data_IF_654163543112
#
_entry.id   IF_654163543112
#
_cell.length_a   1.000
_cell.length_b   1.000
_cell.length_c   1.000
_cell.angle_alpha   90.00
_cell.angle_beta   90.00
_cell.angle_gamma   90.00
#
_symmetry.space_group_name_H-M   'P 1'
#
loop_
_entity.id
_entity.type
_entity.pdbx_description
1 polymer ?
#
# COMPACT_ATOMS: atom_id res chain seq x y z
N UNK A 1 -81.01 -21.54 35.85
CA UNK A 1 -83.06 -21.71 35.91
C UNK A 1 -83.57 -22.38 35.06
N UNK A 2 -83.66 -23.45 35.48
CA UNK A 2 -84.44 -24.91 34.78
C UNK A 2 -85.71 -24.61 33.67
N UNK A 3 -85.95 -24.73 32.62
CA UNK A 3 -87.16 -24.57 31.65
C UNK A 3 -88.42 -25.28 32.51
N UNK A 4 -88.54 -25.99 33.27
CA UNK A 4 -89.32 -26.73 34.74
C UNK A 4 -89.89 -25.80 35.37
N UNK A 5 -88.69 -25.17 36.02
CA UNK A 5 -88.49 -24.07 36.97
C UNK A 5 -89.19 -22.63 36.58
N UNK A 6 -89.43 -22.44 35.47
CA UNK A 6 -89.97 -20.99 34.66
C UNK A 6 -91.12 -21.19 34.66
N UNK A 7 -91.17 -22.08 34.19
CA UNK A 7 -92.70 -23.33 34.12
C UNK A 7 -93.95 -22.82 35.65
N UNK A 8 -92.83 -23.46 36.18
CA UNK A 8 -93.70 -23.63 37.42
C UNK A 8 -94.07 -22.21 38.67
N UNK A 9 -92.72 -21.27 38.03
CA UNK A 9 -92.91 -19.88 38.68
C UNK A 9 -94.05 -19.28 38.15
N UNK A 10 -93.92 -19.28 37.30
CA UNK A 10 -95.36 -18.95 35.67
C UNK A 10 -96.72 -19.75 36.30
N UNK A 11 -96.34 -20.53 35.92
CA UNK A 11 -97.87 -21.04 36.70
C UNK A 11 -98.33 -20.63 38.28
N UNK A 12 -97.17 -20.45 39.12
CA UNK A 12 -97.43 -20.14 40.66
C UNK A 12 -97.56 -18.48 40.86
N UNK A 13 -97.22 -17.79 39.79
CA UNK A 13 -97.59 -16.20 39.97
C UNK A 13 -99.17 -16.52 39.42
N UNK A 14 -99.30 -17.10 38.23
CA UNK A 14 -100.65 -17.50 37.65
C UNK A 14 -101.65 -17.58 38.50
N UNK A 15 -101.57 -18.53 39.14
CA UNK A 15 -102.37 -19.18 40.35
C UNK A 15 -102.69 -18.24 41.39
N UNK A 16 -101.58 -17.21 42.09
CA UNK A 16 -101.61 -16.66 43.06
C UNK A 16 -102.47 -15.22 42.14
N UNK A 17 -102.02 -14.53 41.45
CA UNK A 17 -103.10 -13.46 40.85
C UNK A 17 -104.18 -13.77 40.99
N UNK A 18 -104.58 -15.55 40.38
CA UNK A 18 -105.80 -15.60 40.12
C UNK A 18 -107.10 -15.77 41.53
N UNK A 19 -106.19 -16.32 42.18
CA UNK A 19 -106.85 -16.66 43.93
C UNK A 19 -106.74 -15.44 44.05
N UNK A 20 -106.13 -13.89 44.59
CA UNK A 20 -106.49 -12.64 44.25
C UNK A 20 -107.15 -11.98 43.83
N UNK A 21 -107.53 -11.93 42.90
CA UNK A 21 -108.39 -11.48 42.02
C UNK A 21 -110.24 -12.01 42.25
N UNK A 22 -110.21 -13.66 42.66
CA UNK A 22 -111.39 -13.81 43.28
C UNK A 22 -111.35 -13.79 44.60
N UNK A 23 -110.35 -13.75 45.82
CA UNK A 23 -111.21 -13.21 46.93
C UNK A 23 -111.31 -11.76 46.99
N UNK A 24 -110.65 -10.61 46.18
CA UNK A 24 -111.02 -9.72 46.06
C UNK A 24 -112.74 -9.51 45.26
N UNK A 25 -112.83 -10.20 44.58
CA UNK A 25 -114.57 -10.36 43.97
C UNK A 25 -115.36 -10.58 45.03
N UNK A 26 -115.08 -11.89 46.11
CA UNK A 26 -115.86 -12.03 46.96
C UNK A 26 -116.22 -11.59 48.14
N UNK A 27 -115.12 -10.97 48.50
CA UNK A 27 -114.69 -9.73 49.72
C UNK A 27 -115.66 -8.65 49.64
N UNK A 28 -115.43 -8.05 48.26
CA UNK A 28 -115.60 -6.33 47.42
C UNK A 28 -116.74 -6.50 46.74
N UNK A 29 -117.22 -7.46 46.20
CA UNK A 29 -118.47 -7.39 44.98
C UNK A 29 -119.76 -7.13 46.05
N UNK A 30 -119.87 -6.61 47.49
CA UNK A 30 -121.34 -5.99 47.67
C UNK A 30 -121.14 -4.44 47.91
N UNK A 31 -119.87 -3.81 48.34
CA UNK A 31 -119.32 -2.50 48.41
C UNK A 31 -118.72 -2.11 47.64
N UNK A 32 -119.10 -1.96 46.02
CA UNK A 32 -117.61 -2.34 45.44
C UNK A 32 -117.26 -0.19 44.63
N UNK A 33 -118.08 0.70 44.78
CA UNK A 33 -118.20 2.08 44.88
C UNK A 33 -116.90 2.54 45.63
N UNK A 34 -116.36 1.71 46.64
CA UNK A 34 -114.72 1.96 47.34
C UNK A 34 -113.67 1.52 46.91
N UNK A 35 -113.80 0.57 46.40
CA UNK A 35 -112.83 -0.22 46.30
C UNK A 35 -111.89 -0.13 44.56
N UNK A 36 -113.55 0.09 43.51
CA UNK A 36 -112.65 1.10 42.58
C UNK A 36 -112.04 2.46 42.50
N UNK A 37 -112.58 2.99 43.60
CA UNK A 37 -111.78 4.14 43.59
C UNK A 37 -110.02 4.16 44.19
N UNK A 38 -110.37 2.57 45.31
CA UNK A 38 -108.69 2.53 46.01
C UNK A 38 -107.69 1.95 44.53
N UNK A 39 -108.65 1.54 44.14
CA UNK A 39 -107.64 0.92 42.61
C UNK A 39 -107.25 1.88 41.44
N UNK A 40 -108.14 2.32 41.69
CA UNK A 40 -108.04 3.64 40.38
C UNK A 40 -106.81 4.89 41.19
N UNK A 41 -106.58 5.20 42.52
CA UNK A 41 -105.62 5.51 43.26
C UNK A 41 -104.37 5.03 43.03
N UNK A 42 -104.26 3.50 43.25
CA UNK A 42 -103.07 2.65 43.42
C UNK A 42 -102.49 2.57 41.98
N UNK A 43 -103.25 2.70 41.08
CA UNK A 43 -103.20 2.74 39.42
C UNK A 43 -102.15 3.98 38.92
N UNK A 44 -103.12 5.24 39.28
CA UNK A 44 -102.81 6.64 38.82
C UNK A 44 -101.03 6.66 40.17
N UNK A 45 -101.06 5.95 40.87
CA UNK A 45 -99.69 6.00 41.90
C UNK A 45 -98.63 5.30 41.16
N UNK A 46 -98.78 4.16 41.08
CA UNK A 46 -98.17 3.47 40.10
C UNK A 46 -97.79 3.91 38.63
N UNK A 47 -98.69 4.72 38.17
CA UNK A 47 -98.01 5.42 37.02
C UNK A 47 -96.84 6.68 37.48
N UNK A 48 -97.41 7.21 38.32
CA UNK A 48 -96.47 8.14 39.02
C UNK A 48 -95.19 8.23 39.44
N UNK A 49 -94.99 6.89 40.02
CA UNK A 49 -94.14 6.38 40.38
C UNK A 49 -93.06 5.71 38.96
N UNK A 50 -93.88 5.07 38.34
CA UNK A 50 -93.19 4.60 36.62
C UNK A 50 -92.71 6.01 35.60
N UNK A 51 -93.72 7.20 36.06
CA UNK A 51 -93.41 8.76 35.04
C UNK A 51 -91.78 8.84 35.85
N UNK A 52 -91.71 9.08 37.40
CA UNK A 52 -90.48 9.70 37.99
C UNK A 52 -89.02 8.20 37.98
N UNK A 53 -89.64 6.88 37.61
CA UNK A 53 -88.45 6.09 37.24
C UNK A 53 -88.18 6.57 35.54
N UNK A 54 -89.13 6.83 34.76
CA UNK A 54 -88.35 7.06 33.29
C UNK A 54 -87.59 8.07 33.16
N UNK A 55 -87.86 9.54 34.06
CA UNK A 55 -87.65 10.88 33.99
C UNK A 55 -85.90 10.38 34.93
N UNK A 56 -85.74 9.69 35.88
CA UNK A 56 -84.36 9.25 36.47
C UNK A 56 -83.68 8.96 35.17
N UNK A 57 -83.86 7.56 34.95
CA UNK A 57 -83.08 6.95 34.25
C UNK A 57 -83.03 7.82 32.61
N UNK A 58 -83.60 8.87 32.54
CA UNK A 58 -83.55 9.67 30.91
C UNK A 58 -82.16 10.64 31.85
N UNK A 59 -82.67 11.32 33.11
CA UNK A 59 -81.44 11.65 33.53
C UNK A 59 -80.35 11.20 33.39
N UNK A 60 -79.79 9.92 34.23
CA UNK A 60 -78.90 9.27 34.30
C UNK A 60 -78.16 8.88 32.66
N UNK A 61 -78.94 9.18 31.76
CA UNK A 61 -79.02 8.98 29.91
C UNK A 61 -77.99 9.22 30.14
N UNK A 62 -78.66 11.13 29.92
CA UNK A 62 -78.16 11.98 29.70
C UNK A 62 -77.06 12.60 30.36
N UNK A 63 -76.94 12.54 31.39
CA UNK A 63 -74.90 12.58 32.53
C UNK A 63 -74.00 12.17 31.65
N UNK A 64 -74.40 10.13 31.51
CA UNK A 64 -73.46 9.59 30.56
C UNK A 64 -73.00 10.26 29.22
N UNK A 65 -73.97 10.22 28.38
CA UNK A 65 -73.79 10.85 26.93
C UNK A 65 -72.97 12.66 27.22
N UNK A 66 -73.07 13.44 28.50
CA UNK A 66 -72.94 14.34 28.26
C UNK A 66 -71.06 14.23 28.48
N UNK A 67 -70.83 12.96 29.79
CA UNK A 67 -69.71 12.80 29.64
C UNK A 67 -68.59 11.90 28.43
N UNK A 68 -69.39 11.78 28.07
CA UNK A 68 -68.61 10.80 26.63
C UNK A 68 -68.72 11.91 25.59
N UNK A 69 -69.27 12.82 25.46
CA UNK A 69 -69.15 13.79 24.29
C UNK A 69 -68.22 14.71 24.63
N UNK A 70 -67.94 14.72 26.11
CA UNK A 70 -66.61 16.01 26.76
C UNK A 70 -65.28 14.80 26.30
N UNK A 71 -65.01 13.44 26.70
CA UNK A 71 -64.28 12.65 26.20
C UNK A 71 -63.69 12.59 24.47
N UNK A 72 -64.78 12.75 24.10
CA UNK A 72 -64.41 12.93 22.37
C UNK A 72 -64.24 13.99 22.27
N UNK A 73 -64.62 14.98 22.54
CA UNK A 73 -64.07 16.11 22.53
C UNK A 73 -63.00 16.63 22.75
N UNK A 74 -62.08 16.17 24.02
CA UNK A 74 -60.94 16.49 24.62
C UNK A 74 -59.90 15.51 23.82
N UNK A 75 -60.17 14.29 23.34
CA UNK A 75 -59.57 13.46 22.40
C UNK A 75 -59.39 13.83 20.94
N UNK A 76 -60.27 14.82 20.22
CA UNK A 76 -60.16 15.22 19.05
C UNK A 76 -59.30 16.41 18.85
N UNK A 77 -59.33 17.13 20.13
CA UNK A 77 -58.43 18.44 20.41
C UNK A 77 -57.02 17.88 20.84
N UNK A 78 -56.65 16.73 21.35
CA UNK A 78 -55.77 15.80 21.43
C UNK A 78 -55.43 15.51 19.95
N UNK A 79 -55.59 14.71 19.16
CA UNK A 79 -55.58 14.17 17.98
C UNK A 79 -55.10 15.83 17.16
N UNK A 80 -55.93 17.30 17.21
CA UNK A 80 -55.44 18.09 16.52
C UNK A 80 -54.10 18.98 16.94
N UNK A 81 -54.28 18.67 18.16
CA UNK A 81 -52.30 18.91 18.88
C UNK A 81 -51.46 18.17 18.43
N UNK A 82 -51.42 16.74 18.25
CA UNK A 82 -50.59 15.82 18.17
C UNK A 82 -50.28 16.09 16.71
N UNK A 83 -51.30 16.55 15.33
CA UNK A 83 -51.17 16.65 14.29
C UNK A 83 -50.67 18.44 14.28
N UNK A 84 -50.59 18.85 14.12
CA UNK A 84 -49.88 20.32 14.46
C UNK A 84 -48.77 20.61 15.27
N UNK A 85 -48.56 19.39 15.97
CA UNK A 85 -47.01 19.34 16.51
C UNK A 85 -46.29 18.75 15.33
N UNK A 86 -46.78 17.57 14.60
CA UNK A 86 -46.41 16.71 13.36
C UNK A 86 -45.76 17.31 12.61
N UNK A 87 -47.05 18.75 12.38
CA UNK A 87 -46.79 19.29 11.21
C UNK A 87 -45.69 20.22 11.67
N UNK A 88 -45.76 21.29 12.49
CA UNK A 88 -44.25 22.12 12.88
C UNK A 88 -43.49 20.56 12.67
N UNK A 89 -43.23 19.53 13.48
CA UNK A 89 -41.92 18.72 13.40
C UNK A 89 -41.10 18.50 12.23
N UNK A 90 -42.45 18.35 10.96
CA UNK A 90 -41.89 18.22 9.27
C UNK A 90 -41.30 19.25 8.78
N UNK A 91 -41.85 20.84 9.33
CA UNK A 91 -41.54 21.97 8.58
C UNK A 91 -39.94 22.35 9.05
N UNK A 92 -39.74 21.48 10.40
CA UNK A 92 -37.98 21.55 11.39
C UNK A 92 -37.37 21.11 10.51
N UNK A 93 -37.32 19.76 10.19
CA UNK A 93 -37.12 18.79 10.05
C UNK A 93 -36.24 19.02 8.41
N UNK A 94 -37.50 19.66 7.87
CA UNK A 94 -37.39 20.21 6.54
C UNK A 94 -36.45 21.35 6.04
N UNK A 95 -36.11 22.39 6.99
CA UNK A 95 -35.28 23.12 7.12
C UNK A 95 -34.27 22.78 7.75
N UNK A 96 -33.81 21.91 8.45
CA UNK A 96 -32.69 22.02 9.22
C UNK A 96 -32.01 20.70 7.90
N UNK A 97 -32.56 19.82 7.52
CA UNK A 97 -32.32 18.97 6.35
C UNK A 97 -31.39 20.01 5.07
N UNK A 98 -32.21 21.14 4.51
CA UNK A 98 -31.69 21.82 3.55
C UNK A 98 -30.80 22.73 3.93
N UNK A 99 -30.52 23.12 5.46
CA UNK A 99 -29.42 23.89 5.88
C UNK A 99 -28.53 22.90 5.84
N UNK A 100 -28.37 21.50 6.30
CA UNK A 100 -27.41 20.36 6.60
C UNK A 100 -27.01 19.96 4.61
N UNK A 101 -27.88 19.96 4.12
CA UNK A 101 -27.39 20.06 2.62
C UNK A 101 -26.74 21.20 1.92
N UNK A 102 -27.47 22.11 2.18
CA UNK A 102 -26.19 23.76 2.33
C UNK A 102 -24.69 23.39 2.80
N UNK A 103 -24.32 23.40 3.94
CA UNK A 103 -23.27 23.06 4.59
C UNK A 103 -22.59 22.18 3.93
N UNK A 104 -22.79 20.85 3.59
CA UNK A 104 -22.51 19.93 3.20
C UNK A 104 -21.84 20.53 1.51
N UNK A 105 -22.52 21.16 1.14
CA UNK A 105 -22.11 21.53 -0.37
C UNK A 105 -21.22 22.33 -0.21
N UNK A 106 -21.33 23.36 0.22
CA UNK A 106 -20.00 24.44 1.02
C UNK A 106 -18.70 23.72 1.40
N UNK A 107 -19.14 22.83 2.28
CA UNK A 107 -18.02 21.88 2.87
C UNK A 107 -17.34 21.35 1.77
N UNK A 108 -18.04 20.47 0.54
CA UNK A 108 -17.38 20.22 -0.77
C UNK A 108 -16.74 20.78 -1.42
N UNK A 109 -17.55 22.04 -1.57
CA UNK A 109 -16.44 22.79 -2.53
C UNK A 109 -15.50 23.47 -2.01
N UNK A 110 -15.48 23.73 -1.05
CA UNK A 110 -13.88 24.21 -0.24
C UNK A 110 -13.54 22.95 -0.02
N UNK A 111 -13.53 22.03 -0.29
CA UNK A 111 -12.22 20.44 -0.11
C UNK A 111 -11.78 20.47 -1.76
N UNK A 112 -12.88 20.42 -2.59
CA UNK A 112 -12.80 20.55 -3.83
C UNK A 112 -11.44 21.43 -4.52
N UNK A 113 -11.47 22.64 -4.07
CA UNK A 113 -10.75 24.19 -4.26
C UNK A 113 -9.64 23.59 -3.53
N UNK A 114 -9.60 23.17 -2.31
CA UNK A 114 -8.31 22.76 -1.22
C UNK A 114 -7.20 21.90 -2.06
N UNK A 115 -8.06 20.68 -2.84
CA UNK A 115 -7.56 19.51 -3.11
C UNK A 115 -6.97 20.21 -4.59
N UNK A 116 -7.53 21.04 -5.90
CA UNK A 116 -7.13 21.81 -6.69
C UNK A 116 -5.84 22.13 -6.66
N UNK A 117 -6.06 23.17 -5.58
CA UNK A 117 -4.91 24.37 -5.04
C UNK A 117 -3.90 23.09 -4.79
N UNK A 118 -4.17 22.23 -4.12
CA UNK A 118 -2.75 21.00 -3.31
C UNK A 118 -2.19 20.62 -5.10
N UNK A 119 -3.25 19.86 -6.15
CA UNK A 119 -2.26 19.43 -7.03
C UNK A 119 -2.45 20.29 -7.71
N UNK A 120 -2.40 21.48 -8.55
CA UNK A 120 -0.92 22.27 -8.98
C UNK A 120 -0.08 22.38 -8.54
N UNK A 121 -0.18 22.49 -7.23
CA UNK A 121 1.67 22.75 -6.45
C UNK A 121 1.63 21.72 -6.51
N UNK A 122 1.55 20.63 -6.77
CA UNK A 122 2.30 19.57 -6.64
C UNK A 122 2.65 19.20 -8.14
N UNK A 123 1.74 19.26 -9.07
CA UNK A 123 2.03 19.29 -10.37
C UNK A 123 3.56 20.61 -10.76
N UNK A 124 3.10 21.17 -9.71
CA UNK A 124 4.40 22.46 -10.42
C UNK A 124 5.72 21.83 -10.06
N UNK A 125 5.90 20.97 -8.69
CA UNK A 125 7.19 20.84 -7.80
C UNK A 125 7.24 19.55 -8.69
N UNK A 126 6.63 18.95 -9.23
CA UNK A 126 6.99 18.01 -10.48
C UNK A 126 7.61 18.03 -11.47
N UNK A 127 7.08 19.12 -12.02
CA UNK A 127 7.97 19.66 -13.41
C UNK A 127 8.74 20.67 -13.21
N UNK A 128 9.25 21.36 -12.38
CA UNK A 128 10.43 21.55 -11.38
C UNK A 128 11.36 20.76 -11.27
N UNK A 129 10.78 19.59 -10.53
CA UNK A 129 12.12 18.51 -10.51
C UNK A 129 12.06 17.67 -11.99
N UNK A 130 11.53 17.78 -13.14
CA UNK A 130 11.70 17.42 -13.85
C UNK A 130 12.66 18.00 -14.77
N UNK A 131 12.87 19.59 -14.87
CA UNK A 131 13.51 20.51 -15.30
C UNK A 131 14.95 20.38 -14.70
N UNK A 132 14.93 20.16 -13.24
CA UNK A 132 16.17 20.01 -12.93
C UNK A 132 17.22 18.97 -12.85
N UNK A 133 16.22 17.76 -13.41
CA UNK A 133 16.62 16.55 -13.49
C UNK A 133 17.57 16.54 -15.04
N UNK A 134 16.98 17.34 -15.98
CA UNK A 134 17.14 17.49 -17.17
C UNK A 134 18.21 18.30 -17.33
N UNK A 135 18.51 19.17 -16.38
CA UNK A 135 19.81 20.26 -16.51
C UNK A 135 20.83 19.02 -15.89
N UNK A 136 20.90 18.53 -14.98
CA UNK A 136 21.51 17.33 -14.05
C UNK A 136 22.41 16.44 -15.60
N UNK A 137 20.91 15.53 -15.91
CA UNK A 137 21.88 15.02 -17.06
C UNK A 137 22.93 15.79 -18.04
N UNK A 138 22.34 16.99 -18.32
CA UNK A 138 23.27 17.56 -19.26
C UNK A 138 24.56 17.96 -18.66
N UNK A 139 24.51 18.19 -17.29
CA UNK A 139 25.67 18.36 -16.49
C UNK A 139 26.75 17.45 -16.28
N UNK A 140 26.10 15.97 -15.99
CA UNK A 140 26.56 14.72 -16.45
C UNK A 140 27.15 14.54 -17.54
N UNK A 141 26.92 14.54 -18.79
CA UNK A 141 27.33 14.69 -20.23
C UNK A 141 28.33 15.24 -20.10
N UNK A 142 28.26 16.87 -19.59
CA UNK A 142 29.81 17.51 -20.05
C UNK A 142 31.04 17.10 -18.71
N UNK A 143 30.44 16.74 -17.34
CA UNK A 143 31.78 15.77 -16.88
C UNK A 143 32.12 14.87 -17.82
N UNK A 144 31.60 13.72 -18.05
CA UNK A 144 31.88 12.85 -18.60
C UNK A 144 32.60 13.33 -20.14
N UNK A 145 32.42 14.49 -21.16
CA UNK A 145 33.02 14.94 -22.18
C UNK A 145 34.19 15.14 -21.74
N UNK A 146 34.68 16.25 -20.36
CA UNK A 146 35.89 16.73 -19.71
C UNK A 146 36.95 15.17 -19.02
N UNK A 147 35.67 14.66 -18.40
CA UNK A 147 37.10 13.39 -18.06
C UNK A 147 37.36 12.66 -19.59
N UNK A 148 36.53 12.75 -20.39
CA UNK A 148 36.92 11.60 -21.62
C UNK A 148 38.30 12.97 -22.35
N UNK A 149 38.13 14.15 -22.62
CA UNK A 149 39.04 14.95 -22.85
C UNK A 149 40.51 14.70 -21.66
N UNK A 150 40.04 14.98 -20.50
CA UNK A 150 41.32 14.47 -19.60
C UNK A 150 42.33 13.66 -19.87
N UNK A 151 41.55 12.94 -20.00
CA UNK A 151 42.10 11.19 -20.24
C UNK A 151 42.95 11.11 -21.83
N UNK A 152 42.12 11.64 -22.83
CA UNK A 152 42.96 11.84 -24.18
C UNK A 152 44.66 13.16 -23.80
N UNK A 153 44.10 13.79 -23.14
CA UNK A 153 45.25 14.69 -22.60
C UNK A 153 46.74 13.86 -21.97
N UNK A 154 45.86 13.05 -20.92
CA UNK A 154 46.75 12.74 -20.03
C UNK A 154 47.49 11.68 -21.05
N UNK A 155 46.78 11.13 -22.24
CA UNK A 155 47.34 10.09 -22.91
C UNK A 155 48.60 10.73 -23.85
N UNK A 156 47.75 11.68 -24.57
CA UNK A 156 48.86 12.72 -25.44
C UNK A 156 50.03 13.44 -24.61
N UNK A 157 49.77 13.93 -23.26
CA UNK A 157 51.11 13.94 -22.46
C UNK A 157 52.33 13.18 -22.48
N UNK A 158 51.74 12.23 -21.65
CA UNK A 158 52.38 11.03 -21.78
C UNK A 158 53.07 10.39 -23.05
N UNK A 159 52.38 10.47 -24.41
CA UNK A 159 52.65 10.05 -25.38
C UNK A 159 53.91 10.87 -26.19
N UNK A 160 53.47 12.37 -25.39
CA UNK A 160 54.54 13.45 -26.39
C UNK A 160 55.75 13.21 -25.19
N UNK A 161 55.67 12.88 -23.82
CA UNK A 161 56.88 12.92 -23.23
C UNK A 161 57.71 11.84 -23.93
N UNK A 162 57.71 11.01 -25.20
CA UNK A 162 58.67 10.74 -26.36
C UNK A 162 58.71 11.39 -27.19
N UNK A 163 58.92 12.71 -27.51
CA UNK A 163 59.04 13.58 -28.00
C UNK A 163 60.49 14.43 -27.67
N UNK A 164 59.93 14.65 -26.34
CA UNK A 164 61.67 14.86 -25.07
C UNK A 164 62.18 13.69 -25.51
N UNK A 165 63.02 13.26 -26.13
CA UNK A 165 64.31 12.66 -26.15
C UNK A 165 64.62 12.09 -24.58
N UNK A 166 64.17 11.03 -24.51
CA UNK A 166 64.63 10.40 -23.25
C UNK A 166 65.42 10.41 -23.64
N UNK A 167 66.51 10.63 -22.76
CA UNK A 167 68.31 10.36 -22.96
C UNK A 167 68.15 8.77 -22.04
N UNK A 168 68.61 7.90 -23.15
CA UNK A 168 68.57 6.42 -22.80
C UNK A 168 68.88 6.13 -21.25
N UNK A 169 67.45 6.31 -20.50
CA UNK A 169 67.87 5.97 -18.96
C UNK A 169 69.63 4.41 -18.78
N UNK A 170 70.15 5.73 -18.07
CA UNK A 170 71.25 4.56 -18.10
C UNK A 170 70.49 2.73 -17.05
N UNK A 171 71.74 2.27 -17.88
CA UNK A 171 70.91 0.69 -17.39
C UNK A 171 70.76 0.69 -15.99
N UNK A 172 71.19 0.97 -14.97
CA UNK A 172 70.83 1.44 -13.34
C UNK A 172 69.87 1.94 -13.56
N UNK A 173 69.34 3.31 -13.60
CA UNK A 173 68.47 3.76 -13.93
C UNK A 173 67.09 2.98 -13.81
N UNK A 174 67.00 2.35 -15.23
CA UNK A 174 66.45 1.50 -16.24
C UNK A 174 65.72 0.26 -15.04
N UNK A 175 66.72 -0.54 -14.39
CA UNK A 175 67.17 -1.35 -13.72
C UNK A 175 66.32 -1.27 -12.27
N UNK A 176 66.48 -0.15 -11.27
CA UNK A 176 66.34 0.41 -10.06
C UNK A 176 64.69 0.66 -10.66
N UNK A 177 64.24 1.63 -12.15
CA UNK A 177 62.89 1.97 -12.04
C UNK A 177 62.13 0.63 -12.36
N UNK A 178 62.20 -0.42 -13.09
CA UNK A 178 61.96 -1.48 -12.82
C UNK A 178 61.53 -2.67 -11.64
N UNK A 179 62.46 -2.32 -10.50
CA UNK A 179 62.38 -2.96 -9.44
C UNK A 179 61.00 -2.22 -8.62
N UNK A 180 61.70 -0.93 -8.82
CA UNK A 180 60.45 -0.10 -8.09
C UNK A 180 59.15 -0.39 -8.53
N UNK A 181 58.80 -0.19 -9.97
CA UNK A 181 57.74 -0.27 -10.06
C UNK A 181 57.20 -2.14 -10.10
N UNK A 182 58.20 -2.93 -10.14
CA UNK A 182 57.41 -4.05 -9.72
C UNK A 182 56.93 -4.50 -8.25
N UNK A 183 57.73 -3.17 -7.25
CA UNK A 183 57.59 -3.57 -6.00
C UNK A 183 56.34 -2.71 -5.89
N UNK A 184 56.22 -1.87 -6.19
CA UNK A 184 54.66 -0.92 -6.34
C UNK A 184 53.33 -1.84 -6.90
N UNK A 185 53.13 -2.75 -7.61
CA UNK A 185 52.07 -3.66 -8.44
C UNK A 185 51.66 -3.71 -7.22
N UNK A 186 50.21 -4.05 -7.51
CA UNK A 186 49.12 -4.66 -6.66
C UNK A 186 49.86 -6.34 -6.95
N UNK A 187 49.11 -7.40 -5.94
CA UNK A 187 49.25 -8.80 -6.30
C UNK A 187 48.73 -9.54 -8.00
N UNK A 188 47.20 -8.90 -7.95
CA UNK A 188 46.81 -8.63 -9.07
C UNK A 188 47.55 -8.75 -10.80
N UNK A 189 48.23 -7.37 -10.37
CA UNK A 189 48.82 -6.95 -11.35
C UNK A 189 50.67 -7.63 -12.04
N UNK A 190 50.68 -7.99 -10.93
CA UNK A 190 51.99 -9.34 -10.82
C UNK A 190 51.44 -10.21 -11.65
N UNK A 191 50.20 -10.90 -11.21
CA UNK A 191 49.75 -12.39 -11.96
C UNK A 191 49.63 -12.13 -13.09
N UNK A 192 49.17 -10.62 -13.92
CA UNK A 192 49.06 -10.60 -15.24
C UNK A 192 50.49 -10.49 -15.77
N UNK A 193 51.79 -9.76 -15.52
CA UNK A 193 53.19 -9.80 -15.44
C UNK A 193 53.37 -11.84 -15.57
N UNK A 194 53.02 -11.97 -14.76
CA UNK A 194 53.74 -13.31 -14.84
C UNK A 194 52.95 -13.98 -15.88
N UNK A 195 52.00 -14.07 -16.41
CA UNK A 195 51.06 -14.75 -17.17
C UNK A 195 51.91 -14.53 -18.76
N UNK A 196 52.17 -13.16 -19.04
CA UNK A 196 53.09 -12.51 -19.95
C UNK A 196 54.30 -13.41 -19.80
N UNK A 197 55.43 -13.46 -18.92
CA UNK A 197 56.30 -14.16 -18.51
C UNK A 197 56.35 -15.88 -19.36
N UNK A 198 54.98 -16.57 -18.60
CA UNK A 198 54.71 -17.85 -19.36
C UNK A 198 54.39 -18.01 -20.42
N UNK A 199 53.35 -17.22 -20.99
CA UNK A 199 53.43 -16.93 -22.47
C UNK A 199 54.48 -16.90 -23.09
N UNK A 200 55.37 -15.97 -23.46
CA UNK A 200 56.97 -15.94 -23.50
C UNK A 200 58.10 -17.06 -23.77
N UNK A 201 57.82 -17.44 -22.59
CA UNK A 201 58.35 -18.95 -22.24
C UNK A 201 58.11 -20.28 -23.32
N UNK A 202 57.02 -20.20 -23.66
CA UNK A 202 56.32 -21.36 -24.66
C UNK A 202 56.35 -20.42 -25.88
N UNK A 203 56.50 -19.98 -25.79
CA UNK A 203 56.39 -18.88 -27.15
C UNK A 203 55.07 -19.61 -27.95
N UNK A 204 53.68 -18.92 -27.76
CA UNK A 204 52.31 -19.36 -28.33
C UNK A 204 51.77 -17.68 -27.94
N UNK A 205 50.78 -17.76 -28.95
CA UNK A 205 49.60 -16.85 -28.86
C UNK A 205 48.84 -16.99 -27.41
N UNK A 206 48.38 -15.90 -26.44
CA UNK A 206 47.42 -16.10 -25.25
C UNK A 206 46.35 -15.50 -25.69
N UNK A 207 45.27 -16.13 -25.33
CA UNK A 207 44.02 -15.35 -24.98
C UNK A 207 43.48 -14.83 -23.45
N UNK A 208 44.44 -13.96 -23.62
CA UNK A 208 43.99 -12.49 -22.20
C UNK A 208 42.88 -12.66 -21.21
N UNK A 209 41.61 -12.72 -22.45
CA UNK A 209 40.09 -12.37 -21.94
C UNK A 209 39.65 -13.78 -21.16
N UNK A 210 40.42 -15.00 -21.15
CA UNK A 210 39.96 -16.25 -21.09
C UNK A 210 40.69 -16.32 -19.96
N UNK A 211 42.49 -16.09 -19.52
CA UNK A 211 43.07 -15.76 -18.58
C UNK A 211 42.67 -15.07 -17.59
N UNK A 212 41.56 -13.74 -17.51
CA UNK A 212 40.88 -13.18 -16.57
C UNK A 212 39.55 -13.51 -16.17
N UNK A 213 38.97 -14.63 -16.89
CA UNK A 213 37.94 -15.19 -16.60
C UNK A 213 38.79 -17.10 -15.74
N UNK A 214 39.89 -17.62 -16.03
CA UNK A 214 40.44 -17.85 -15.09
C UNK A 214 41.00 -17.70 -14.21
N UNK A 215 41.74 -16.61 -14.03
CA UNK A 215 42.22 -15.64 -13.09
C UNK A 215 40.66 -15.67 -12.05
N UNK A 216 39.83 -14.82 -12.42
CA UNK A 216 38.50 -14.77 -11.30
C UNK A 216 37.80 -15.72 -11.16
N UNK A 217 37.66 -17.44 -11.59
CA UNK A 217 37.41 -18.60 -10.98
C UNK A 217 38.67 -19.29 -9.93
N UNK A 218 39.47 -18.88 -9.89
CA UNK A 218 40.73 -19.06 -9.00
C UNK A 218 40.67 -18.32 -8.12
N UNK A 219 40.30 -17.30 -7.92
CA UNK A 219 40.25 -16.62 -6.76
C UNK A 219 41.55 -15.89 -6.75
N UNK A 220 42.24 -15.43 -7.56
CA UNK A 220 43.52 -14.76 -7.64
C UNK A 220 43.26 -13.50 -8.21
N UNK A 221 42.04 -13.22 -8.85
CA UNK A 221 41.84 -12.13 -9.99
C UNK A 221 41.53 -10.80 -8.78
N UNK A 222 40.79 -9.45 -8.94
CA UNK A 222 40.80 -8.33 -8.73
C UNK A 222 39.16 -8.64 -8.10
N UNK A 223 38.82 -8.61 -6.87
CA UNK A 223 37.51 -8.79 -6.80
C UNK A 223 36.72 -10.03 -6.93
N UNK A 224 37.42 -11.15 -7.24
CA UNK A 224 36.88 -12.22 -7.45
C UNK A 224 36.11 -13.06 -6.67
N UNK A 225 35.96 -12.22 -5.33
CA UNK A 225 35.24 -12.87 -4.55
C UNK A 225 33.59 -12.73 -4.44
N UNK A 226 33.57 -11.52 -5.62
CA UNK A 226 32.60 -10.80 -5.63
C UNK A 226 31.88 -11.31 -7.23
N UNK A 227 32.73 -12.22 -8.07
CA UNK A 227 32.59 -12.57 -9.48
C UNK A 227 31.78 -13.96 -9.19
N UNK A 228 31.72 -14.22 -8.12
CA UNK A 228 30.64 -15.36 -8.17
C UNK A 228 29.06 -15.58 -7.58
N UNK A 229 28.79 -13.93 -7.28
CA UNK A 229 27.39 -13.45 -7.68
C UNK A 229 26.52 -14.37 -8.30
N UNK A 230 25.10 -14.38 -8.23
CA UNK A 230 24.47 -14.64 -8.84
C UNK A 230 24.09 -13.67 -9.66
N UNK A 231 24.39 -12.35 -10.08
CA UNK A 231 23.66 -11.11 -10.74
C UNK A 231 25.10 -11.22 -11.89
N UNK A 232 24.53 -10.74 -12.95
CA UNK A 232 25.46 -11.00 -13.94
C UNK A 232 25.93 -9.86 -14.42
N UNK A 233 25.19 -8.87 -13.72
CA UNK A 233 25.63 -7.53 -13.80
C UNK A 233 27.01 -6.74 -12.93
N UNK A 234 26.45 -7.48 -12.16
CA UNK A 234 28.16 -7.25 -11.14
C UNK A 234 29.49 -8.57 -11.90
N UNK A 235 29.08 -9.58 -12.35
CA UNK A 235 29.86 -9.92 -13.01
C UNK A 235 30.78 -9.52 -14.17
N UNK A 236 29.60 -9.14 -15.18
CA UNK A 236 29.76 -7.54 -16.20
C UNK A 236 30.81 -6.77 -15.21
N UNK A 237 30.45 -6.43 -14.70
CA UNK A 237 31.77 -4.91 -13.98
C UNK A 237 32.34 -5.69 -13.18
N UNK A 238 33.10 -6.48 -12.86
CA UNK A 238 34.19 -7.06 -12.48
C UNK A 238 35.10 -7.59 -13.35
N UNK A 239 34.78 -8.17 -14.34
CA UNK A 239 35.35 -8.51 -15.65
C UNK A 239 35.54 -7.74 -16.50
N UNK A 240 34.90 -6.55 -16.58
CA UNK A 240 35.34 -5.10 -17.05
C UNK A 240 36.39 -4.36 -16.08
N UNK A 241 36.43 -4.50 -15.04
CA UNK A 241 37.04 -3.69 -14.18
C UNK A 241 38.36 -4.73 -14.17
N UNK A 242 38.74 -5.50 -14.54
CA UNK A 242 39.65 -6.73 -14.83
C UNK A 242 40.63 -6.47 -15.94
N UNK A 243 39.66 -6.38 -17.48
CA UNK A 243 40.29 -5.82 -18.53
C UNK A 243 40.93 -4.58 -18.52
N UNK A 244 40.18 -3.84 -17.91
CA UNK A 244 40.75 -2.46 -17.26
C UNK A 244 42.00 -1.91 -16.73
N UNK A 245 42.00 -3.59 -15.81
CA UNK A 245 43.23 -3.16 -15.09
C UNK A 245 44.13 -3.70 -15.99
N UNK A 246 44.50 -4.99 -17.12
CA UNK A 246 45.06 -5.33 -17.90
C UNK A 246 45.31 -4.29 -19.09
N UNK A 247 44.75 -3.54 -19.29
CA UNK A 247 45.19 -1.84 -20.32
C UNK A 247 45.94 -1.71 -19.89
N UNK A 248 45.72 -1.24 -18.64
CA UNK A 248 46.46 -0.07 -17.37
C UNK A 248 48.03 -0.50 -17.73
N UNK A 249 48.04 -1.97 -17.48
CA UNK A 249 49.14 -2.49 -17.33
C UNK A 249 49.97 -2.88 -18.54
N UNK A 250 48.97 -3.14 -19.86
CA UNK A 250 49.70 -3.36 -21.10
C UNK A 250 50.30 -2.15 -21.52
N UNK A 251 49.60 -1.08 -21.62
CA UNK A 251 50.16 0.29 -21.84
C UNK A 251 51.34 0.81 -21.21
N UNK A 252 51.11 0.88 -20.06
CA UNK A 252 52.43 0.77 -19.12
C UNK A 252 53.72 0.22 -19.58
N UNK A 253 53.67 -0.77 -19.68
CA UNK A 253 54.51 -1.63 -19.97
C UNK A 253 55.30 -1.56 -21.04
N UNK A 254 54.60 -1.28 -22.07
CA UNK A 254 54.76 -1.20 -23.70
C UNK A 254 55.40 -0.41 -23.93
N UNK A 255 54.49 1.57 -23.48
CA UNK A 255 54.91 2.14 -23.29
C UNK A 255 56.74 2.43 -22.93
N UNK A 256 56.93 1.84 -21.49
CA UNK A 256 58.27 2.07 -21.13
C UNK A 256 59.30 0.88 -22.06
N UNK A 257 58.79 0.13 -22.55
CA UNK A 257 59.97 -0.59 -23.54
C UNK A 257 60.49 -1.77 -22.44
N UNK A 258 59.32 -2.04 -21.58
CA UNK A 258 59.68 -3.11 -20.83
C UNK A 258 59.54 -4.38 -21.48
N UNK A 259 57.90 -4.34 -21.87
CA UNK A 259 57.44 -5.49 -22.52
C UNK A 259 57.39 -4.83 -24.12
N UNK A 260 57.39 -6.02 -24.88
CA UNK A 260 57.05 -5.42 -26.07
C UNK A 260 55.80 -6.77 -26.77
N UNK A 261 54.41 -6.45 -26.64
CA UNK A 261 53.25 -7.16 -27.05
C UNK A 261 52.53 -6.18 -28.19
N UNK A 262 52.24 -7.88 -28.71
CA UNK A 262 51.67 -7.62 -30.29
C UNK A 262 50.29 -8.32 -30.30
N UNK A 263 49.04 -7.59 -30.72
CA UNK A 263 48.00 -8.48 -30.59
C UNK A 263 46.75 -7.82 -29.83
N UNK A 264 45.60 -8.60 -29.34
CA UNK A 264 44.39 -7.93 -28.57
C UNK A 264 44.08 -9.15 -27.45
N UNK A 265 43.35 -8.87 -26.64
CA UNK A 265 42.82 -9.81 -25.46
C UNK A 265 42.41 -10.94 -26.10
N UNK A 266 41.38 -11.03 -27.24
CA UNK A 266 41.83 -12.37 -27.79
C UNK A 266 43.04 -13.48 -28.16
N UNK A 267 44.11 -12.48 -29.00
CA UNK A 267 45.30 -12.97 -29.51
C UNK A 267 46.44 -12.25 -29.12
N UNK A 268 47.12 -12.48 -27.62
CA UNK A 268 47.95 -11.67 -27.29
C UNK A 268 49.34 -12.10 -27.80
N UNK A 269 50.78 -11.42 -28.13
CA UNK A 269 51.80 -12.05 -28.44
C UNK A 269 52.93 -10.96 -27.92
N UNK A 270 53.79 -12.01 -26.93
CA UNK A 270 54.63 -11.15 -26.36
C UNK A 270 56.09 -11.65 -27.47
N UNK A 271 56.60 -10.67 -27.58
CA UNK A 271 57.56 -10.26 -28.49
C UNK A 271 59.14 -10.51 -28.00
N UNK A 272 59.08 -9.21 -27.12
CA UNK A 272 60.28 -9.44 -26.02
C UNK A 272 59.61 -9.18 -24.38
N UNK A 273 60.55 -8.98 -23.38
CA UNK A 273 60.40 -9.03 -22.00
C UNK A 273 62.23 -9.02 -21.69
N UNK A 274 61.76 -7.30 -20.92
CA UNK A 274 63.09 -7.24 -19.56
C UNK A 274 63.30 -8.01 -18.95
N UNK A 275 64.38 -8.44 -18.77
CA UNK A 275 64.87 -9.31 -18.17
C UNK A 275 64.93 -9.29 -16.70
N UNK A 276 65.42 -8.53 -16.42
CA UNK A 276 65.02 -7.80 -14.91
C UNK A 276 63.77 -7.69 -14.15
N UNK A 277 62.87 -7.65 -15.58
CA UNK A 277 61.38 -7.13 -15.15
C UNK A 277 61.30 -9.11 -14.98
N UNK A 278 61.35 -9.78 -15.72
CA UNK A 278 60.87 -11.25 -15.58
C UNK A 278 61.68 -11.34 -13.91
N UNK A 279 62.87 -11.36 -13.76
CA UNK A 279 63.54 -12.24 -12.77
C UNK A 279 62.68 -11.09 -11.12
N UNK A 280 62.53 -9.95 -11.42
CA UNK A 280 61.51 -9.49 -10.57
C UNK A 280 60.54 -9.57 -10.05
N UNK A 281 59.54 -9.78 -11.12
CA UNK A 281 58.12 -10.75 -11.46
C UNK A 281 58.23 -12.11 -10.49
N UNK A 282 59.18 -12.88 -11.68
CA UNK A 282 59.39 -14.34 -10.68
C UNK A 282 59.47 -14.04 -8.93
N UNK A 283 60.63 -13.10 -8.64
CA UNK A 283 61.16 -13.32 -7.37
C UNK A 283 59.41 -13.01 -6.54
N UNK A 284 59.05 -11.68 -6.69
CA UNK A 284 57.64 -11.85 -6.00
C UNK A 284 56.61 -12.35 -6.17
N UNK A 285 56.49 -13.22 -7.22
CA UNK A 285 55.55 -14.57 -7.09
C UNK A 285 55.78 -15.71 -6.29
N UNK A 286 57.19 -15.94 -5.83
CA UNK A 286 58.26 -16.84 -4.81
C UNK A 286 57.78 -16.49 -3.38
N UNK A 287 57.93 -15.63 -2.88
CA UNK A 287 57.57 -14.43 -2.11
C UNK A 287 56.50 -14.49 -1.77
N UNK A 288 55.78 -14.16 -2.51
CA UNK A 288 54.04 -14.10 -2.21
C UNK A 288 53.52 -15.92 -2.13
N UNK A 289 53.85 -16.80 -2.34
CA UNK A 289 53.45 -18.10 -2.16
C UNK A 289 52.06 -18.23 -2.90
N UNK A 290 51.59 -17.03 -3.53
CA UNK A 290 50.45 -16.98 -4.57
C UNK A 290 49.97 -18.12 -5.70
N UNK A 291 51.28 -18.20 -6.33
CA UNK A 291 51.13 -19.53 -7.47
C UNK A 291 51.78 -20.49 -6.63
N UNK A 292 51.61 -21.81 -6.28
CA UNK A 292 51.80 -22.80 -5.82
C UNK A 292 51.84 -23.65 -7.18
N UNK A 293 52.08 -24.97 -7.11
CA UNK A 293 52.47 -26.23 -8.13
C UNK A 293 51.51 -26.27 -8.86
N UNK A 294 50.36 -25.89 -8.20
CA UNK A 294 48.99 -26.69 -8.61
C UNK A 294 48.34 -25.69 -9.33
N UNK A 295 48.73 -24.44 -9.12
CA UNK A 295 48.18 -22.95 -9.68
C UNK A 295 48.78 -22.91 -11.27
N UNK A 296 50.50 -23.18 -10.83
CA UNK A 296 50.91 -23.06 -12.32
C UNK A 296 50.53 -24.48 -13.30
N UNK A 297 50.56 -25.74 -12.74
CA UNK A 297 49.98 -26.82 -13.64
C UNK A 297 48.76 -26.32 -14.26
N UNK A 298 47.59 -25.74 -14.11
CA UNK A 298 46.69 -25.20 -13.88
C UNK A 298 46.88 -24.31 -15.20
N UNK A 299 47.65 -23.23 -15.04
CA UNK A 299 48.04 -22.34 -15.86
C UNK A 299 48.44 -22.53 -17.21
N UNK A 300 49.14 -23.49 -17.08
CA UNK A 300 49.89 -23.92 -17.94
C UNK A 300 48.91 -24.91 -19.13
N UNK A 301 48.00 -26.03 -18.15
CA UNK A 301 46.97 -26.66 -18.95
C UNK A 301 46.05 -25.41 -19.71
N UNK A 302 45.81 -24.72 -19.12
CA UNK A 302 44.67 -23.38 -19.68
C UNK A 302 45.44 -22.71 -21.44
N UNK A 303 46.44 -22.42 -20.92
CA UNK A 303 47.73 -21.79 -22.42
C UNK A 303 47.69 -22.80 -23.08
N UNK A 304 47.88 -24.30 -23.09
CA UNK A 304 47.90 -25.06 -23.32
C UNK A 304 46.81 -25.83 -24.44
N UNK A 305 45.41 -25.04 -24.07
CA UNK A 305 44.43 -26.20 -24.31
C UNK A 305 43.59 -25.34 -25.21
N UNK A 306 43.68 -23.47 -25.30
CA UNK A 306 42.89 -22.48 -25.65
C UNK A 306 43.26 -22.06 -27.28
N UNK A 307 44.19 -22.90 -27.66
CA UNK A 307 44.39 -23.13 -29.44
C UNK A 307 43.67 -23.52 -30.48
#
# INVERSE_FOLDING_TARGET
>A
MNDKEKLHYRYMIAFLVWTGLLLFSFFYGKNGNEVVSYIGFAGTLSSIILAVAALIYAFYQNSIYGSSNEKLDTSAKRIESVTSSLDRTNEQVSLRLNETVAELRDSLEQTINHMNTGFKQISSSLQEQLDQNAIMNTSLEQVRETVMETKYNLYFALGNFNSVKTEELSTNELNNFILNYVQFQSIHQIIFLYYFIELKKIDKEGNVYNFIIWALNKKIAMDSDVFHEEDDSVKTMVLNKNIGLFWGLYYQTTYSGILEIEGDLSKTIIKSINSDLERAVINRIDLSGIIDQDLHSSLMDMMQNEI
#
